data_IF_258612632678
#
_entry.id   IF_258612632678
#
_cell.length_a   1.000
_cell.length_b   1.000
_cell.length_c   1.000
_cell.angle_alpha   90.00
_cell.angle_beta   90.00
_cell.angle_gamma   90.00
#
_symmetry.space_group_name_H-M   'P 1'
#
loop_
_entity.id
_entity.type
_entity.pdbx_description
1 polymer ?
#
# COMPACT_ATOMS: atom_id res chain seq x y z
N UNK A 1 6.71 10.94 -18.86
CA UNK A 1 7.68 10.12 -18.46
C UNK A 1 7.59 10.00 -16.76
N UNK A 2 6.80 8.78 -16.74
CA UNK A 2 7.20 8.42 -14.76
C UNK A 2 8.36 7.53 -14.85
N UNK A 3 8.94 8.02 -13.44
CA UNK A 3 10.37 7.96 -13.43
C UNK A 3 10.41 6.55 -13.24
N UNK A 4 11.24 5.63 -13.30
CA UNK A 4 11.55 4.26 -12.73
C UNK A 4 11.38 3.75 -11.45
N UNK A 5 12.12 4.86 -11.29
CA UNK A 5 12.22 5.07 -9.48
C UNK A 5 10.86 5.40 -8.96
N UNK A 6 9.75 6.03 -9.58
CA UNK A 6 8.36 6.18 -8.75
C UNK A 6 8.18 4.85 -8.67
N UNK A 7 7.69 3.90 -9.77
CA UNK A 7 7.29 2.70 -9.87
C UNK A 7 7.75 1.48 -8.38
N UNK A 8 9.10 1.53 -8.54
CA UNK A 8 10.20 0.79 -7.54
C UNK A 8 9.42 1.19 -6.16
N UNK A 9 9.36 2.70 -5.98
CA UNK A 9 8.59 3.08 -4.52
C UNK A 9 7.29 2.44 -4.34
N UNK A 10 6.40 2.77 -5.51
CA UNK A 10 5.22 2.39 -5.20
C UNK A 10 5.13 1.03 -5.17
N UNK A 11 5.55 0.08 -5.77
CA UNK A 11 5.96 -0.97 -5.82
C UNK A 11 6.21 -1.78 -4.10
N UNK A 12 7.52 -0.99 -3.80
CA UNK A 12 7.67 -1.48 -2.52
C UNK A 12 6.90 -1.11 -1.49
N UNK A 13 5.91 0.40 -1.60
CA UNK A 13 4.85 0.48 -0.89
C UNK A 13 3.81 -0.62 -1.04
N UNK A 14 3.15 -1.00 -2.13
CA UNK A 14 2.14 -1.98 -2.81
C UNK A 14 2.54 -3.31 -1.57
N UNK A 15 3.91 -3.45 -1.31
CA UNK A 15 4.42 -5.18 -1.14
C UNK A 15 4.64 -4.80 0.83
N UNK A 16 5.29 -3.65 0.94
CA UNK A 16 5.73 -3.24 2.25
C UNK A 16 4.40 -3.16 3.53
N UNK A 17 3.44 -2.17 2.74
CA UNK A 17 2.91 -1.88 3.93
C UNK A 17 1.66 -2.78 4.19
N UNK A 18 1.39 -3.62 3.62
CA UNK A 18 0.44 -4.83 4.00
C UNK A 18 0.63 -5.75 5.18
N UNK A 19 2.19 -5.95 4.76
CA UNK A 19 2.63 -6.58 5.91
C UNK A 19 3.10 -5.43 7.31
N UNK A 20 3.34 -4.32 7.24
CA UNK A 20 2.84 -3.50 8.48
C UNK A 20 1.85 -3.23 9.08
N UNK A 21 0.74 -3.47 7.74
CA UNK A 21 -0.75 -3.68 9.02
C UNK A 21 -1.01 -4.87 9.25
N UNK A 22 -0.60 -6.27 8.75
CA UNK A 22 -0.61 -7.22 9.59
C UNK A 22 0.30 -7.17 10.77
N UNK A 23 1.48 -6.62 10.96
CA UNK A 23 1.94 -6.22 12.18
C UNK A 23 1.08 -5.50 13.33
N UNK A 24 0.49 -4.20 12.69
CA UNK A 24 0.17 -3.39 13.61
C UNK A 24 -1.35 -3.81 14.42
N UNK A 25 -2.27 -4.82 13.54
CA UNK A 25 -3.08 -5.81 13.56
C UNK A 25 -2.80 -6.76 14.89
N UNK A 26 -1.47 -7.44 14.79
CA UNK A 26 -0.93 -8.04 15.59
C UNK A 26 -0.93 -7.70 16.58
N UNK A 27 0.03 -6.90 16.58
CA UNK A 27 0.14 -5.56 18.22
C UNK A 27 -0.76 -5.00 18.80
N UNK A 28 -2.19 -4.93 18.31
CA UNK A 28 -3.25 -4.62 18.52
C UNK A 28 -4.34 -5.73 19.46
N UNK A 29 -3.85 -6.45 18.52
CA UNK A 29 -4.71 -8.17 19.36
C UNK A 29 -3.53 -8.39 20.53
N UNK A 30 -2.52 -8.34 20.70
CA UNK A 30 -1.58 -8.39 21.95
C UNK A 30 -2.60 -7.22 22.88
N UNK A 31 -2.40 -6.00 22.77
CA UNK A 31 -2.75 -5.08 23.91
C UNK A 31 -3.74 -5.47 24.47
N UNK A 32 -5.15 -5.62 23.08
CA UNK A 32 -7.05 -6.58 23.87
C UNK A 32 -6.15 -7.46 25.08
N UNK A 33 -5.18 -8.18 24.83
CA UNK A 33 -5.05 -9.57 25.44
C UNK A 33 -4.56 -8.99 26.80
N UNK A 34 -3.81 -7.53 26.89
CA UNK A 34 -3.64 -7.28 28.13
C UNK A 34 -5.02 -5.94 28.62
N UNK A 35 -5.77 -6.12 28.35
CA UNK A 35 -7.30 -5.03 28.70
C UNK A 35 -6.66 -4.31 28.75
N UNK A 36 -5.66 -3.72 27.97
CA UNK A 36 -5.45 -2.16 27.33
C UNK A 36 -6.06 -2.19 26.39
N UNK A 37 -7.50 -1.61 26.40
CA UNK A 37 -8.32 -1.46 25.25
C UNK A 37 -8.18 0.48 24.80
N UNK A 38 -7.21 0.97 25.54
CA UNK A 38 -6.88 2.14 24.73
C UNK A 38 -6.20 1.93 23.61
N UNK A 39 -4.96 1.48 23.87
CA UNK A 39 -4.00 1.39 23.28
C UNK A 39 -4.25 0.41 22.22
N UNK A 40 -4.87 -0.45 22.05
CA UNK A 40 -6.24 -1.62 21.39
C UNK A 40 -6.67 -0.39 20.11
N UNK A 41 -7.55 0.62 20.92
CA UNK A 41 -8.46 1.59 19.68
C UNK A 41 -7.74 2.06 18.87
N UNK A 42 -6.28 3.09 19.46
CA UNK A 42 -5.61 3.52 18.44
C UNK A 42 -5.16 3.08 17.53
N UNK A 43 -4.36 1.76 17.48
CA UNK A 43 -3.65 0.90 17.10
C UNK A 43 -4.63 0.48 15.99
N UNK A 44 -5.81 0.34 15.98
CA UNK A 44 -6.97 -0.27 15.02
C UNK A 44 -7.32 0.84 14.26
N UNK A 45 -7.54 2.17 14.29
CA UNK A 45 -7.67 3.46 14.09
C UNK A 45 -6.48 3.60 12.82
N UNK A 46 -5.12 3.36 13.40
CA UNK A 46 -4.02 3.90 12.59
C UNK A 46 -3.87 3.02 11.38
N UNK A 47 -4.56 1.60 12.10
CA UNK A 47 -4.56 -0.13 10.92
C UNK A 47 -5.37 0.70 9.91
N UNK A 48 -6.30 1.12 9.93
CA UNK A 48 -7.73 1.23 8.88
C UNK A 48 -6.80 2.57 8.05
N UNK A 49 -6.20 3.31 8.96
CA UNK A 49 -5.13 5.10 8.08
C UNK A 49 -4.39 4.31 7.05
N UNK A 50 -3.68 3.26 7.47
CA UNK A 50 -2.88 3.11 6.38
C UNK A 50 -3.44 1.75 5.09
N UNK A 51 -4.89 1.17 5.88
CA UNK A 51 -5.16 0.36 4.64
C UNK A 51 -5.87 1.23 3.55
N UNK A 52 -6.43 2.26 4.26
CA UNK A 52 -7.21 3.15 3.14
C UNK A 52 -5.76 3.61 2.25
N UNK A 53 -4.70 4.24 2.46
CA UNK A 53 -3.19 4.67 2.07
C UNK A 53 -2.83 3.29 0.82
N UNK A 54 -2.82 2.14 1.37
CA UNK A 54 -2.04 1.01 0.93
C UNK A 54 -3.41 0.85 -0.82
N UNK A 55 -4.53 1.19 -0.71
CA UNK A 55 -5.66 1.48 -1.79
C UNK A 55 -4.81 2.06 -2.17
N UNK A 56 -5.37 3.72 -2.14
CA UNK A 56 -4.90 4.87 -2.80
C UNK A 56 -3.23 4.33 -3.56
N UNK A 57 -2.33 4.11 -2.87
CA UNK A 57 -1.29 3.58 -3.61
C UNK A 57 -1.29 2.32 -4.71
N UNK A 58 -1.96 1.59 -4.56
CA UNK A 58 -2.45 0.72 -5.71
C UNK A 58 -3.07 0.88 -6.85
N UNK A 59 -4.19 1.61 -7.13
CA UNK A 59 -4.96 2.58 -7.65
C UNK A 59 -4.06 3.46 -8.68
N UNK A 60 -3.39 3.94 -7.51
CA UNK A 60 -2.20 4.69 -8.31
C UNK A 60 -1.15 3.83 -9.41
N UNK A 61 -0.67 2.89 -8.25
CA UNK A 61 -0.06 2.25 -9.18
C UNK A 61 -0.85 1.57 -10.53
N UNK A 62 -1.51 1.08 -10.75
CA UNK A 62 -2.45 0.34 -11.61
C UNK A 62 -2.53 1.55 -12.75
N UNK A 63 -2.86 2.81 -12.31
CA UNK A 63 -3.31 4.33 -13.17
C UNK A 63 -1.91 4.53 -13.97
N UNK A 64 -0.53 4.25 -13.38
CA UNK A 64 0.46 4.62 -13.88
C UNK A 64 1.16 3.57 -15.18
N UNK A 65 1.03 2.25 -14.42
CA UNK A 65 0.82 1.50 -15.60
C UNK A 65 0.31 1.02 -16.55
N UNK A 66 -0.96 1.71 -16.50
CA UNK A 66 -1.89 1.72 -17.86
C UNK A 66 -1.21 2.95 -18.64
N UNK A 67 -1.22 4.02 -17.79
CA UNK A 67 -0.60 5.20 -19.19
C UNK A 67 0.64 4.52 -19.15
N UNK A 68 1.25 3.76 -18.74
CA UNK A 68 2.75 3.56 -19.44
C UNK A 68 2.40 2.20 -20.74
N UNK A 69 1.57 1.43 -20.41
CA UNK A 69 1.01 0.60 -21.57
C UNK A 69 0.68 1.09 -22.80
N UNK A 70 -0.23 2.58 -22.48
CA UNK A 70 -0.61 3.31 -23.21
C UNK A 70 0.20 4.04 -24.65
N UNK A 71 1.72 4.35 -23.91
CA UNK A 71 2.30 4.84 -24.24
C UNK A 71 3.15 4.72 -24.83
N UNK A 72 3.39 3.10 -24.82
CA UNK A 72 3.74 2.46 -25.74
C UNK A 72 3.98 2.18 -27.21
N UNK A 73 4.51 3.12 -28.01
CA UNK A 73 3.63 3.14 -29.67
C UNK A 73 4.15 1.86 -30.03
N UNK A 74 3.34 1.21 -30.82
CA UNK A 74 2.89 0.26 -31.23
C UNK A 74 4.07 -0.21 -32.27
N UNK A 75 4.64 -1.24 -31.62
CA UNK A 75 5.35 -2.55 -33.03
C UNK A 75 4.80 -2.85 -33.84
N UNK A 76 4.90 -1.88 -34.81
CA UNK A 76 4.44 -1.75 -36.12
C UNK A 76 5.35 -1.00 -37.19
N UNK A 77 6.24 -1.88 -36.69
CA UNK A 77 7.41 -2.04 -37.89
C UNK A 77 8.07 -3.69 -38.13
N UNK A 78 7.21 -4.13 -38.27
CA UNK A 78 7.88 -5.75 -39.05
C UNK A 78 7.06 -6.44 -40.14
#
# INVERSE_FOLDING_TARGET
MISRSAVKILLGFVLGLPLLLAILGWVAGLLTAMEDHAAAAVLRDLSTGFSVLWIVTVVGLVIALAVESLDEPGDLDS
#
